data_IF_919339322087
#
_entry.id   IF_919339322087
#
_cell.length_a   1.000
_cell.length_b   1.000
_cell.length_c   1.000
_cell.angle_alpha   90.00
_cell.angle_beta   90.00
_cell.angle_gamma   90.00
#
_symmetry.space_group_name_H-M   'P 1'
#
loop_
_entity.id
_entity.type
_entity.pdbx_description
1 polymer ?
#
# COMPACT_ATOMS: atom_id res chain seq x y z
N UNK A 1 5.44 -0.74 -4.80
CA UNK A 1 4.52 -0.56 -4.36
C UNK A 1 4.42 1.05 -5.34
N UNK A 2 3.29 1.51 -5.91
CA UNK A 2 3.43 3.07 -6.39
C UNK A 2 1.98 3.92 -5.94
N UNK A 3 2.68 4.68 -5.50
CA UNK A 3 1.19 5.73 -5.20
C UNK A 3 1.30 7.00 -5.96
N UNK A 4 -0.42 6.44 -6.48
CA UNK A 4 -0.90 7.30 -7.95
C UNK A 4 -1.91 8.25 -7.75
N UNK A 5 -2.12 9.35 -8.58
CA UNK A 5 -2.75 10.34 -8.11
C UNK A 5 -3.79 10.73 -9.48
N UNK A 6 -5.00 10.69 -9.75
CA UNK A 6 -5.99 11.06 -10.60
C UNK A 6 -6.91 11.78 -10.08
N UNK A 7 -6.32 12.82 -11.11
CA UNK A 7 -7.45 13.92 -11.20
C UNK A 7 -8.71 13.48 -12.27
N UNK A 8 -10.00 13.48 -11.37
CA UNK A 8 -11.06 12.80 -12.23
C UNK A 8 -11.78 14.63 -12.63
N UNK A 9 -11.40 15.38 -12.70
CA UNK A 9 -12.01 16.75 -13.56
C UNK A 9 -11.45 16.92 -14.58
N UNK A 10 -10.48 16.13 -15.08
CA UNK A 10 -9.47 16.22 -16.58
C UNK A 10 -10.98 15.38 -17.35
N UNK A 11 -10.89 15.50 -19.15
CA UNK A 11 -11.66 14.72 -19.49
C UNK A 11 -11.03 13.02 -19.36
N UNK A 12 -9.52 12.91 -19.44
CA UNK A 12 -9.35 11.66 -19.24
C UNK A 12 -9.53 10.82 -17.82
N UNK A 13 -9.28 11.85 -16.65
CA UNK A 13 -9.97 11.68 -15.80
C UNK A 13 -10.96 11.26 -15.26
N UNK A 14 -12.21 11.65 -16.14
CA UNK A 14 -13.98 11.68 -15.34
C UNK A 14 -13.76 10.41 -16.01
N UNK A 15 -13.62 10.02 -17.37
CA UNK A 15 -13.94 8.54 -17.84
C UNK A 15 -12.84 8.00 -17.10
N UNK A 16 -12.29 7.49 -16.71
CA UNK A 16 -11.87 6.66 -15.54
C UNK A 16 -11.99 6.48 -14.24
N UNK A 17 -12.52 7.84 -13.86
CA UNK A 17 -13.27 7.69 -12.42
C UNK A 17 -14.74 7.08 -12.69
N UNK A 18 -15.34 7.53 -13.72
CA UNK A 18 -16.31 7.11 -14.00
C UNK A 18 -16.85 5.48 -14.27
N UNK A 19 -15.33 4.48 -15.21
CA UNK A 19 -15.47 3.38 -15.26
C UNK A 19 -15.23 2.68 -13.95
N UNK A 20 -14.54 3.31 -12.69
CA UNK A 20 -14.07 3.00 -11.95
C UNK A 20 -15.39 3.09 -11.06
N UNK A 21 -16.35 3.62 -10.98
CA UNK A 21 -17.41 3.97 -10.66
C UNK A 21 -17.22 4.61 -9.17
N UNK A 22 -16.12 6.05 -9.12
CA UNK A 22 -16.13 6.67 -8.33
C UNK A 22 -17.01 7.91 -8.20
N UNK A 23 -17.64 8.11 -7.10
CA UNK A 23 -18.92 8.99 -6.39
C UNK A 23 -18.60 9.76 -5.41
N UNK A 24 -17.20 9.92 -4.48
CA UNK A 24 -17.18 10.53 -3.79
C UNK A 24 -15.41 10.79 -3.47
N UNK A 25 -15.45 12.11 -3.43
CA UNK A 25 -13.81 12.81 -2.93
C UNK A 25 -13.44 12.84 -1.75
N UNK A 26 -12.05 12.39 -1.44
CA UNK A 26 -10.90 11.84 -2.15
C UNK A 26 -11.45 10.46 -1.54
N UNK A 27 -11.34 9.50 -3.22
CA UNK A 27 -11.57 7.65 -2.98
C UNK A 27 -10.12 7.36 -3.14
N UNK A 28 -9.62 6.79 -1.89
CA UNK A 28 -8.20 6.12 -2.11
C UNK A 28 -8.58 4.39 -1.85
N UNK A 29 -7.65 3.81 -2.98
CA UNK A 29 -8.24 2.54 -3.71
C UNK A 29 -6.77 2.03 -3.68
N UNK A 30 -6.63 0.75 -3.25
CA UNK A 30 -4.99 -0.30 -3.35
C UNK A 30 -5.93 -1.24 -4.13
N UNK A 31 -4.86 -1.58 -5.40
CA UNK A 31 -4.60 -2.56 -6.66
C UNK A 31 -4.26 -3.65 -6.45
N UNK A 32 -4.36 -4.75 -6.43
CA UNK A 32 -2.82 -5.36 -6.57
C UNK A 32 -3.40 -6.61 -7.89
N UNK A 33 -2.77 -6.70 -8.86
CA UNK A 33 -2.80 -7.18 -9.61
C UNK A 33 -3.76 -7.38 -10.55
N UNK A 34 -4.76 -6.51 -10.46
CA UNK A 34 -5.98 -6.26 -10.92
C UNK A 34 -6.91 -5.10 -10.74
N UNK A 35 -7.16 -3.99 -12.22
CA UNK A 35 -7.74 -3.04 -11.71
C UNK A 35 -9.44 -3.23 -11.68
N UNK A 36 -10.16 -4.33 -11.40
CA UNK A 36 -11.48 -4.53 -11.29
C UNK A 36 -11.46 -5.05 -9.68
N UNK A 37 -10.57 -6.05 -8.92
CA UNK A 37 -10.37 -6.47 -7.59
C UNK A 37 -9.44 -5.08 -6.94
N UNK A 38 -10.32 -3.92 -6.27
CA UNK A 38 -9.71 -3.31 -5.71
C UNK A 38 -10.26 -3.46 -4.31
N UNK A 39 -9.56 -3.00 -3.07
CA UNK A 39 -9.54 -2.30 -1.66
C UNK A 39 -9.86 -1.57 -1.23
N UNK A 40 -10.70 -0.88 -0.58
CA UNK A 40 -11.06 0.43 -0.57
C UNK A 40 -10.16 1.02 1.05
N UNK A 41 -9.24 1.91 0.86
CA UNK A 41 -8.19 2.71 1.98
C UNK A 41 -9.34 3.08 3.10
N UNK A 42 -9.42 2.44 4.21
CA UNK A 42 -10.49 3.05 5.22
C UNK A 42 -9.74 3.54 6.27
N UNK A 43 -8.52 4.17 6.18
CA UNK A 43 -7.71 3.98 7.52
C UNK A 43 -7.57 5.94 7.31
N UNK A 44 -6.88 6.56 8.67
CA UNK A 44 -6.64 7.73 8.89
C UNK A 44 -5.40 7.94 7.37
N UNK A 45 -5.97 9.24 7.18
CA UNK A 45 -5.10 9.93 5.61
C UNK A 45 -4.02 10.64 6.18
N UNK A 46 -3.42 10.83 7.34
CA UNK A 46 -1.67 11.66 7.62
C UNK A 46 -0.97 11.11 6.97
N UNK A 47 -0.11 11.49 6.26
CA UNK A 47 1.22 11.00 5.98
C UNK A 47 1.79 9.92 6.44
N UNK A 48 2.16 9.72 7.51
CA UNK A 48 2.61 8.64 8.74
C UNK A 48 1.63 7.59 8.23
N UNK A 49 0.71 7.68 8.31
CA UNK A 49 -0.71 6.10 8.43
C UNK A 49 -0.22 5.53 6.92
N UNK A 50 -0.47 7.00 6.31
CA UNK A 50 -0.48 6.25 4.73
C UNK A 50 0.85 5.34 4.21
N UNK A 51 1.89 6.18 4.96
CA UNK A 51 3.65 5.09 5.16
C UNK A 51 3.40 3.63 5.80
N UNK A 52 2.75 3.89 6.89
CA UNK A 52 2.70 2.36 7.52
C UNK A 52 2.20 1.67 6.68
N UNK A 53 1.06 1.70 6.38
CA UNK A 53 0.01 1.18 5.26
C UNK A 53 0.75 0.62 3.97
N UNK A 54 1.56 1.13 3.43
CA UNK A 54 2.29 0.89 2.21
C UNK A 54 3.88 0.57 2.61
N UNK A 55 4.15 0.18 3.97
CA UNK A 55 5.55 -0.36 4.25
C UNK A 55 4.66 -1.91 4.15
N UNK A 56 3.60 -2.11 4.98
CA UNK A 56 2.95 -3.01 5.29
C UNK A 56 2.82 -4.05 4.02
N UNK A 57 2.21 -3.39 2.74
CA UNK A 57 1.73 -3.91 1.92
C UNK A 57 2.81 -4.31 1.21
N UNK A 58 3.94 -3.39 1.18
CA UNK A 58 5.50 -4.07 0.26
C UNK A 58 6.28 -4.70 0.85
N UNK A 59 5.66 -5.09 2.16
CA UNK A 59 6.49 -6.54 3.21
C UNK A 59 5.63 -7.81 2.42
N UNK A 60 4.24 -7.85 2.83
CA UNK A 60 3.31 -8.75 2.52
C UNK A 60 3.49 -8.87 0.80
N UNK A 61 3.81 -8.17 -0.13
CA UNK A 61 4.25 -8.59 -1.61
C UNK A 61 5.61 -9.44 -1.80
N UNK A 62 6.09 -8.61 -0.98
CA UNK A 62 7.87 -9.42 -0.88
C UNK A 62 8.28 -10.79 0.00
N UNK A 63 7.62 -10.99 1.14
CA UNK A 63 7.18 -12.29 1.57
C UNK A 63 6.41 -13.17 0.88
N UNK A 64 5.10 -12.83 -0.29
CA UNK A 64 4.38 -13.80 -0.76
C UNK A 64 5.61 -14.14 -2.08
N UNK A 65 6.49 -13.35 -2.77
CA UNK A 65 7.23 -13.57 -3.84
C UNK A 65 8.40 -14.13 -3.59
N UNK A 66 9.13 -13.93 -2.69
CA UNK A 66 10.06 -15.18 -1.86
C UNK A 66 9.37 -16.21 -1.51
N UNK A 67 8.20 -16.42 -1.18
CA UNK A 67 7.64 -17.83 -0.54
C UNK A 67 7.64 -18.81 -2.28
N UNK A 68 7.33 -17.98 -3.33
CA UNK A 68 7.13 -18.58 -4.54
C UNK A 68 8.55 -19.24 -5.56
N UNK A 69 9.56 -18.05 -4.67
CA UNK A 69 11.10 -18.37 -5.55
C UNK A 69 11.92 -19.51 -5.03
N UNK A 70 12.51 -19.67 -6.12
CA UNK A 70 13.30 -21.19 -5.81
C UNK A 70 14.33 -20.39 -4.59
N UNK A 71 14.97 -20.68 -3.57
CA UNK A 71 16.31 -20.31 -3.10
C UNK A 71 17.26 -19.73 -3.42
N UNK A 72 18.13 -20.06 -4.68
CA UNK A 72 19.06 -19.54 -5.16
C UNK A 72 18.44 -18.00 -6.29
N UNK A 73 17.10 -17.99 -6.44
CA UNK A 73 16.71 -16.55 -6.56
C UNK A 73 16.38 -15.44 -5.91
N UNK A 74 16.26 -15.90 -4.59
CA UNK A 74 16.07 -15.06 -3.04
C UNK A 74 16.91 -13.94 -3.34
N UNK A 75 18.53 -14.15 -3.39
CA UNK A 75 19.32 -13.19 -3.31
C UNK A 75 19.36 -11.86 -4.31
N UNK A 76 18.41 -12.34 -4.96
CA UNK A 76 18.52 -10.22 -5.93
C UNK A 76 17.41 -10.15 -4.81
N UNK A 77 16.44 -10.34 -3.93
CA UNK A 77 16.04 -9.51 -3.13
C UNK A 77 16.42 -9.01 -2.20
N UNK A 78 17.74 -9.17 -1.74
CA UNK A 78 18.02 -9.01 -0.51
C UNK A 78 18.71 -7.87 -0.31
N UNK A 79 18.78 -6.44 -0.66
CA UNK A 79 18.29 -5.08 -0.86
C UNK A 79 16.82 -4.43 -0.70
N UNK A 80 16.33 -5.44 -1.28
CA UNK A 80 14.66 -5.03 -0.88
C UNK A 80 14.27 -5.41 0.36
N UNK A 81 14.52 -6.70 0.68
CA UNK A 81 14.31 -7.24 2.28
C UNK A 81 15.25 -6.41 3.61
N UNK A 82 16.50 -5.73 3.06
CA UNK A 82 17.08 -4.91 3.81
C UNK A 82 16.19 -3.51 4.33
N UNK A 83 15.72 -2.34 2.88
CA UNK A 83 15.25 -1.99 3.22
C UNK A 83 13.67 -1.82 3.56
N UNK A 84 12.77 -2.93 3.34
CA UNK A 84 11.59 -3.22 3.94
C UNK A 84 11.72 -3.46 5.73
N UNK A 85 12.64 -4.26 5.71
CA UNK A 85 12.80 -4.55 6.94
C UNK A 85 13.18 -3.40 7.97
N UNK A 86 14.24 -2.22 8.00
CA UNK A 86 14.16 -1.34 8.00
C UNK A 86 13.24 -0.30 8.44
N UNK A 87 12.40 -0.07 7.39
CA UNK A 87 10.95 0.83 7.39
C UNK A 87 9.86 0.09 8.33
N UNK A 88 9.90 -1.34 8.58
CA UNK A 88 8.79 -2.64 9.17
C UNK A 88 9.75 -2.23 10.85
N UNK A 89 10.78 -2.04 11.22
CA UNK A 89 11.28 -1.55 12.33
C UNK A 89 10.51 -0.66 13.04
N UNK A 90 10.56 0.55 11.78
CA UNK A 90 10.00 2.03 12.69
C UNK A 90 8.53 1.58 12.74
N UNK A 91 7.80 1.32 12.11
CA UNK A 91 6.46 0.73 12.09
C UNK A 91 6.39 0.05 13.50
N UNK A 92 7.01 -1.48 13.83
CA UNK A 92 6.59 -1.84 14.98
C UNK A 92 7.35 -0.93 16.28
N UNK A 93 8.02 0.10 16.18
CA UNK A 93 8.65 0.41 17.30
C UNK A 93 7.58 1.52 17.53
N UNK A 94 6.69 2.36 16.79
CA UNK A 94 5.67 3.10 16.72
C UNK A 94 4.40 2.17 17.36
N UNK A 95 4.03 0.79 17.07
CA UNK A 95 3.04 0.32 17.84
C UNK A 95 3.77 0.12 18.41
N UNK A 96 4.63 -0.56 19.39
CA UNK A 96 4.76 -0.44 21.00
C UNK A 96 4.54 0.38 21.64
N UNK A 97 4.84 2.05 21.22
CA UNK A 97 5.00 3.33 21.97
C UNK A 97 3.46 3.54 21.48
N UNK A 98 2.16 2.43 21.32
CA UNK A 98 1.08 3.03 20.87
C UNK A 98 1.13 4.50 20.56
N UNK A 99 1.86 4.59 19.63
CA UNK A 99 1.34 5.85 18.17
C UNK A 99 0.80 5.27 16.76
N UNK A 100 0.19 3.74 17.35
CA UNK A 100 -0.48 3.68 16.08
C UNK A 100 -1.85 4.27 16.68
N UNK A 101 -2.76 5.14 15.93
CA UNK A 101 -4.16 5.61 16.68
C UNK A 101 -4.74 4.45 15.99
N UNK A 102 -6.27 4.57 17.31
CA UNK A 102 -6.76 2.87 17.80
C UNK A 102 -7.47 2.48 16.02
N UNK A 103 -7.16 1.40 15.55
CA UNK A 103 -7.84 0.60 14.49
C UNK A 103 -8.66 -0.06 14.92
N UNK A 104 -9.51 0.44 15.28
CA UNK A 104 -10.93 0.27 15.68
C UNK A 104 -11.98 1.75 15.35
N UNK A 105 -13.15 1.17 15.11
CA UNK A 105 -14.07 1.14 14.33
C UNK A 105 -14.32 1.79 13.27
#
# INVERSE_FOLDING_TARGET
VAFIQVDCTTPKGRFLCQLQSIHAFPSVRIYRGSVRAFEPYEYGRESNVIWLHMVKLTAEIVVSKLQELPVEERKDFTQQIAHISSDLKIVMERREQGLDEDWSE
#
